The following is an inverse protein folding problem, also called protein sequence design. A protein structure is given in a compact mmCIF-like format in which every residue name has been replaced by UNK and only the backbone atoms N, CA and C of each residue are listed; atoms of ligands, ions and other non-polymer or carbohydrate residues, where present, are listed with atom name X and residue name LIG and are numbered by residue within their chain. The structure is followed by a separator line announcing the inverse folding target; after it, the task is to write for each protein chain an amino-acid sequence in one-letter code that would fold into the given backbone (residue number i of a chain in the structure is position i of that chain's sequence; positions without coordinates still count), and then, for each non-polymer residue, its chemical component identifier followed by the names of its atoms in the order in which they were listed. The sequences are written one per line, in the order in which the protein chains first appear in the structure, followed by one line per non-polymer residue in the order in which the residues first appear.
data_IF_161484083528
#
_entry.id   IF_161484083528
#
_cell.length_a   1.000
_cell.length_b   1.000
_cell.length_c   1.000
_cell.angle_alpha   90.00
_cell.angle_beta   90.00
_cell.angle_gamma   90.00
#
_symmetry.space_group_name_H-M   'P 1'
#
loop_
_entity.id
_entity.type
_entity.pdbx_description
1 polymer ?
#
# COMPACT_ATOMS: atom_id res chain seq x y z
N UNK A 1 7.37 11.53 -12.54
CA UNK A 1 9.19 11.99 -12.23
C UNK A 1 10.07 12.05 -12.86
N UNK A 2 10.47 11.82 -14.10
CA UNK A 2 11.34 11.35 -14.83
C UNK A 2 12.62 13.17 -15.03
N UNK A 3 12.18 14.30 -14.71
CA UNK A 3 12.89 15.25 -14.36
C UNK A 3 13.99 15.46 -13.81
N UNK A 4 14.08 14.20 -12.11
CA UNK A 4 14.72 14.40 -10.91
C UNK A 4 16.39 13.66 -11.32
N UNK A 5 15.79 12.90 -11.92
CA UNK A 5 16.90 12.04 -12.26
C UNK A 5 18.15 12.30 -13.19
N UNK A 6 17.87 12.90 -14.50
CA UNK A 6 18.81 13.58 -15.40
C UNK A 6 19.20 14.60 -14.84
N UNK A 7 19.10 15.81 -13.97
CA UNK A 7 19.94 16.31 -13.13
C UNK A 7 20.67 16.00 -12.11
N UNK A 8 20.71 14.70 -11.27
CA UNK A 8 21.39 14.11 -10.65
C UNK A 8 22.61 13.65 -11.30
N UNK A 9 22.30 12.54 -12.70
CA UNK A 9 23.06 12.41 -13.50
C UNK A 9 24.09 13.37 -14.19
N UNK A 10 23.44 14.82 -14.84
CA UNK A 10 24.54 15.65 -14.90
C UNK A 10 25.45 16.62 -14.02
N UNK A 11 24.99 16.48 -13.17
CA UNK A 11 25.48 17.10 -11.47
C UNK A 11 26.63 16.15 -11.13
N UNK A 12 26.34 14.94 -11.25
CA UNK A 12 27.58 13.84 -10.70
C UNK A 12 28.05 13.74 -12.03
N UNK A 13 28.48 14.24 -13.28
CA UNK A 13 29.34 14.33 -14.24
C UNK A 13 29.71 15.00 -14.48
N UNK A 14 29.29 16.58 -14.09
CA UNK A 14 29.68 17.61 -14.12
C UNK A 14 31.11 17.31 -12.79
N UNK A 15 30.03 17.03 -11.62
CA UNK A 15 31.13 16.77 -10.59
C UNK A 15 32.62 16.01 -10.55
N UNK A 16 32.36 14.84 -11.62
CA UNK A 16 33.33 14.17 -11.95
C UNK A 16 34.54 14.79 -12.62
N UNK A 17 34.16 15.37 -13.84
CA UNK A 17 35.17 16.56 -14.51
C UNK A 17 35.47 17.45 -13.92
N UNK A 18 35.36 17.75 -13.14
CA UNK A 18 35.64 19.38 -12.47
C UNK A 18 36.16 18.98 -10.66
N UNK A 19 35.68 18.53 -9.91
CA UNK A 19 35.59 18.06 -8.62
C UNK A 19 35.96 16.86 -8.47
N UNK A 20 37.11 16.86 -6.72
CA UNK A 20 37.99 15.47 -7.08
C UNK A 20 37.06 14.08 -6.58
N UNK A 21 37.76 12.82 -7.41
CA UNK A 21 36.61 11.41 -7.31
C UNK A 21 35.54 11.38 -6.17
N UNK A 22 36.19 11.49 -4.81
CA UNK A 22 35.37 11.74 -3.28
C UNK A 22 34.49 12.83 -3.58
N UNK A 23 34.17 13.49 -4.12
CA UNK A 23 32.62 14.52 -4.29
C UNK A 23 31.68 13.81 -4.89
N UNK A 24 32.40 12.73 -5.87
CA UNK A 24 31.26 12.16 -7.34
C UNK A 24 30.81 11.05 -6.55
N UNK A 25 31.65 10.18 -5.73
CA UNK A 25 31.24 9.24 -4.71
C UNK A 25 30.67 9.54 -3.23
N UNK A 26 30.16 10.62 -3.30
CA UNK A 26 29.25 11.50 -2.10
C UNK A 26 28.14 11.56 -2.84
N UNK A 27 27.65 12.39 -3.45
CA UNK A 27 26.40 12.57 -4.37
C UNK A 27 25.87 11.30 -4.74
N UNK A 28 26.38 10.73 -5.39
CA UNK A 28 25.81 8.92 -5.84
C UNK A 28 25.59 8.41 -4.76
N UNK A 29 26.28 8.68 -3.47
CA UNK A 29 25.89 7.58 -2.08
C UNK A 29 24.63 8.81 -2.10
N UNK A 30 24.47 9.89 -1.72
CA UNK A 30 23.30 10.50 -1.13
C UNK A 30 21.83 10.39 -2.57
N UNK A 31 22.51 10.35 -3.87
CA UNK A 31 21.34 9.53 -4.26
C UNK A 31 20.73 8.81 -4.39
N UNK A 32 21.34 7.28 -3.84
CA UNK A 32 20.91 6.02 -3.84
C UNK A 32 20.52 6.03 -2.35
N UNK A 33 20.50 7.12 -1.21
CA UNK A 33 20.04 6.60 -0.33
C UNK A 33 18.68 7.44 -0.50
N UNK A 34 18.51 8.61 -1.33
CA UNK A 34 17.54 9.33 -1.63
C UNK A 34 16.54 8.29 -2.21
N UNK A 35 16.96 7.75 -3.12
CA UNK A 35 16.24 6.73 -4.10
C UNK A 35 16.11 5.36 -3.09
N UNK A 36 16.73 4.39 -2.45
CA UNK A 36 16.32 3.90 -1.91
C UNK A 36 15.12 4.33 -0.80
N UNK A 37 15.00 5.47 0.24
CA UNK A 37 14.25 5.96 1.00
C UNK A 37 12.72 6.09 0.24
N UNK A 38 13.10 6.67 -1.03
CA UNK A 38 11.23 6.47 -1.93
C UNK A 38 11.13 5.28 -2.07
N UNK A 39 11.80 4.31 -2.22
CA UNK A 39 11.22 2.87 -2.66
C UNK A 39 10.78 2.32 -1.54
N UNK A 40 11.33 2.39 -0.18
CA UNK A 40 10.64 2.09 1.10
C UNK A 40 9.47 3.03 1.58
N UNK A 41 9.25 3.86 1.02
CA UNK A 41 7.87 5.00 1.34
C UNK A 41 7.06 4.72 0.27
N UNK A 42 7.03 3.75 -0.87
CA UNK A 42 6.18 3.58 -1.35
C UNK A 42 5.46 2.38 -0.91
N UNK A 43 4.36 3.42 -0.70
CA UNK A 43 3.17 2.06 -0.19
C UNK A 43 2.96 1.31 -0.77
N UNK A 44 3.02 -0.16 -0.46
CA UNK A 44 2.63 -1.61 -1.71
C UNK A 44 0.84 -1.54 -1.35
N UNK A 45 0.89 -1.30 -2.49
CA UNK A 45 -0.70 -1.12 -2.68
C UNK A 45 -1.21 -2.54 -2.89
N UNK A 46 -1.86 -3.21 -1.77
CA UNK A 46 -2.66 -4.39 -2.14
C UNK A 46 -3.91 -4.21 -2.09
N UNK A 47 -4.51 -5.13 -3.04
CA UNK A 47 -5.75 -5.52 -4.10
C UNK A 47 -6.69 -6.11 -2.92
N UNK A 48 -7.91 -5.58 -2.39
CA UNK A 48 -8.66 -6.48 -1.30
C UNK A 48 -9.81 -6.55 -2.34
N UNK A 49 -10.44 -8.14 -2.46
CA UNK A 49 -12.23 -8.45 -2.71
C UNK A 49 -12.68 -9.19 -2.01
N UNK A 50 -13.62 -8.90 -1.76
CA UNK A 50 -14.52 -9.45 -1.02
C UNK A 50 -15.42 -10.46 -2.06
N UNK A 51 -15.23 -12.42 -2.24
CA UNK A 51 -16.56 -13.07 -3.20
C UNK A 51 -17.04 -13.50 -2.18
N UNK A 52 -18.45 -13.67 -2.95
CA UNK A 52 -19.50 -13.99 -1.89
C UNK A 52 -19.91 -15.58 -2.76
N UNK A 53 -18.67 -16.81 -1.94
CA UNK A 53 -18.71 -17.84 -1.81
C UNK A 53 -19.68 -19.01 -1.55
N UNK A 54 -20.87 -19.86 -1.50
CA UNK A 54 -21.43 -20.54 -1.02
C UNK A 54 -21.92 -19.68 0.16
N UNK A 55 -22.52 -18.73 -0.21
CA UNK A 55 -23.16 -18.05 1.33
C UNK A 55 -22.51 -17.56 2.29
N UNK A 56 -20.81 -17.77 2.22
CA UNK A 56 -20.38 -17.19 3.37
C UNK A 56 -19.08 -16.10 2.38
N UNK A 57 -18.98 -14.75 2.88
CA UNK A 57 -18.63 -13.95 2.45
C UNK A 57 -16.95 -14.07 2.10
N UNK A 58 -16.37 -14.51 1.57
CA UNK A 58 -14.80 -14.90 1.70
C UNK A 58 -13.91 -13.97 0.99
N UNK A 59 -13.15 -13.51 1.66
CA UNK A 59 -12.52 -12.22 1.80
C UNK A 59 -10.92 -12.90 1.00
N UNK A 60 -10.26 -11.74 -0.30
CA UNK A 60 -8.93 -12.33 -0.92
C UNK A 60 -8.18 -10.84 -1.01
N UNK A 61 -7.44 -11.31 -1.25
CA UNK A 61 -5.82 -10.00 -0.93
C UNK A 61 -5.16 -10.64 -1.93
N UNK A 62 -4.87 -9.54 -3.05
CA UNK A 62 -3.53 -9.81 -3.76
C UNK A 62 -2.53 -8.46 -3.06
N UNK A 63 -1.05 -9.01 -3.26
CA UNK A 63 -0.07 -7.94 -4.12
C UNK A 63 0.13 -7.62 -5.34
N UNK A 64 0.14 -7.94 -5.88
CA UNK A 64 -0.06 -7.66 -7.77
C UNK A 64 -1.39 -8.12 -8.59
N UNK A 65 -2.83 -8.24 -8.07
CA UNK A 65 -3.82 -7.95 -8.53
C UNK A 65 -3.73 -9.36 -9.56
N UNK A 66 -2.88 -10.29 -9.35
CA UNK A 66 -3.12 -11.57 -10.64
C UNK A 66 -3.46 -12.78 -9.55
N UNK A 67 -2.19 -12.60 -8.40
CA UNK A 67 -2.23 -13.92 -7.58
C UNK A 67 -3.44 -13.44 -6.28
N UNK A 68 -4.38 -13.74 -6.26
CA UNK A 68 -5.48 -13.83 -4.92
C UNK A 68 -4.97 -14.78 -4.49
N UNK A 69 -5.23 -14.43 -2.61
CA UNK A 69 -4.80 -15.46 -1.50
C UNK A 69 -6.18 -14.94 -0.72
N UNK A 70 -6.50 -16.44 -0.43
CA UNK A 70 -8.01 -16.39 0.84
C UNK A 70 -8.12 -16.35 2.15
N UNK A 71 -8.11 -15.06 2.73
CA UNK A 71 -7.87 -14.20 3.57
C UNK A 71 -9.09 -14.32 4.68
N UNK A 72 -8.70 -14.71 5.84
CA UNK A 72 -10.09 -14.34 7.31
C UNK A 72 -9.75 -12.92 7.33
N UNK A 73 -10.72 -12.23 6.67
CA UNK A 73 -11.07 -10.74 7.44
C UNK A 73 -11.77 -10.79 8.73
N UNK A 74 -11.50 -9.96 9.11
CA UNK A 74 -12.15 -9.69 10.82
C UNK A 74 -12.24 -7.87 11.03
N UNK A 75 -13.28 -7.51 10.67
CA UNK A 75 -13.93 -5.70 10.95
C UNK A 75 -13.33 -5.77 12.55
N UNK A 76 -11.55 -4.48 12.32
CA UNK A 76 -11.57 -4.40 14.04
C UNK A 76 -12.07 -3.01 13.79
N UNK A 77 -12.08 -2.03 13.22
CA UNK A 77 -12.61 -0.69 13.42
C UNK A 77 -13.75 -0.01 11.78
N UNK A 78 -14.38 0.13 12.04
CA UNK A 78 -14.49 1.30 10.78
C UNK A 78 -15.18 2.31 11.03
N UNK A 79 -14.40 3.38 10.49
CA UNK A 79 -14.33 4.73 10.74
C UNK A 79 -14.41 5.65 9.56
N UNK A 80 -15.17 6.59 9.13
CA UNK A 80 -15.74 7.70 8.37
C UNK A 80 -14.38 7.76 7.47
N UNK A 81 -13.06 7.82 7.76
CA UNK A 81 -11.84 8.00 7.01
C UNK A 81 -11.22 6.68 7.36
N UNK A 82 -10.93 6.16 7.74
CA UNK A 82 -10.01 4.85 7.92
C UNK A 82 -11.01 3.69 8.23
N UNK A 83 -10.64 2.72 7.40
CA UNK A 83 -11.31 1.15 8.15
C UNK A 83 -10.06 0.41 8.30
N UNK A 84 -10.39 0.39 9.50
CA UNK A 84 -9.15 -0.58 10.66
C UNK A 84 -9.45 -2.44 9.85
N UNK A 85 -8.26 -3.19 9.59
CA UNK A 85 -8.91 -4.42 8.93
C UNK A 85 -7.87 -5.56 9.71
N UNK A 86 -8.09 -6.87 10.07
CA UNK A 86 -7.69 -7.68 10.59
C UNK A 86 -7.62 -8.63 9.56
N UNK A 87 -6.29 -8.72 9.01
CA UNK A 87 -6.47 -9.74 7.75
C UNK A 87 -5.46 -10.52 7.87
N UNK A 88 -6.16 -12.08 8.06
CA UNK A 88 -5.13 -13.40 8.81
C UNK A 88 -4.34 -12.77 10.26
N UNK A 89 -5.13 -12.45 10.74
CA UNK A 89 -4.71 -11.68 12.17
C UNK A 89 -3.54 -10.62 12.19
N UNK A 90 -3.32 -9.90 10.90
CA UNK A 90 -2.50 -9.13 11.18
C UNK A 90 -3.36 -7.60 10.79
N UNK A 91 -3.20 -6.47 11.40
CA UNK A 91 -3.12 -5.46 11.32
C UNK A 91 -3.45 -4.63 10.30
N UNK A 92 -4.72 -4.29 9.32
CA UNK A 92 -4.16 -3.45 8.02
C UNK A 92 -5.04 -2.20 8.31
N UNK A 93 -4.86 -1.23 7.76
CA UNK A 93 -5.14 0.29 7.66
C UNK A 93 -5.84 0.47 6.58
N UNK A 94 -7.02 0.80 5.73
CA UNK A 94 -7.29 1.10 4.49
C UNK A 94 -7.61 2.65 4.27
N UNK A 95 -6.89 3.44 3.32
CA UNK A 95 -6.79 4.78 3.52
C UNK A 95 -7.71 4.77 2.47
N UNK A 96 -8.63 5.94 2.75
CA UNK A 96 -9.94 6.29 1.86
C UNK A 96 -9.56 6.79 0.13
N UNK A 97 -8.14 7.22 0.43
CA UNK A 97 -7.41 8.04 -1.36
C UNK A 97 -7.44 6.72 -2.12
N UNK A 98 -7.17 5.31 -1.48
CA UNK A 98 -6.89 4.78 -2.37
C UNK A 98 -8.00 3.90 -3.26
N UNK A 99 -9.25 4.25 -3.01
CA UNK A 99 -10.36 3.55 -3.33
C UNK A 99 -11.19 4.88 -3.30
N UNK A 100 -12.17 4.15 -4.79
CA UNK A 100 -13.48 5.06 -5.27
C UNK A 100 -14.15 5.27 -4.11
N UNK A 101 -15.02 6.08 -3.69
CA UNK A 101 -16.15 6.68 -2.92
C UNK A 101 -17.32 5.98 -2.98
N UNK A 102 -17.48 4.82 -4.61
CA UNK A 102 -18.60 4.04 -3.88
C UNK A 102 -17.75 2.89 -3.61
N UNK A 103 -17.32 2.38 -3.88
CA UNK A 103 -16.33 1.18 -3.00
C UNK A 103 -16.16 1.05 -2.20
N UNK A 104 -15.86 2.20 -1.73
CA UNK A 104 -15.59 2.14 0.09
C UNK A 104 -16.81 1.82 0.58
N UNK A 105 -18.04 3.07 -0.04
CA UNK A 105 -19.19 2.79 0.43
C UNK A 105 -19.76 1.43 0.71
N UNK A 106 -19.83 0.29 -0.47
CA UNK A 106 -19.84 -0.77 -0.80
C UNK A 106 -19.09 -1.62 0.45
N UNK A 107 -17.71 -1.47 0.55
CA UNK A 107 -16.96 -2.53 1.59
C UNK A 107 -17.71 -1.31 2.99
N UNK A 108 -17.61 -0.66 3.14
CA UNK A 108 -18.35 0.01 5.04
C UNK A 108 -19.45 -1.59 4.72
N UNK A 109 -20.39 -1.68 3.68
CA UNK A 109 -21.65 -1.77 3.83
C UNK A 109 -21.25 -3.44 4.22
N UNK A 110 -20.90 -4.16 3.65
CA UNK A 110 -20.06 -5.64 3.56
C UNK A 110 -18.94 -5.93 5.30
N UNK A 111 -18.47 -4.63 5.58
CA UNK A 111 -17.76 -5.18 7.00
C UNK A 111 -18.80 -4.52 7.86
N UNK A 112 -19.65 -3.62 7.75
CA UNK A 112 -21.23 -3.66 8.96
C UNK A 112 -21.90 -5.21 8.79
N UNK A 113 -22.22 -5.51 8.01
CA UNK A 113 -22.81 -7.03 7.76
C UNK A 113 -22.30 -8.11 8.40
N UNK A 114 -20.72 -8.19 7.92
CA UNK A 114 -19.81 -9.37 8.51
C UNK A 114 -19.84 -8.52 10.32
N UNK A 115 -20.05 -7.80 10.90
CA UNK A 115 -19.83 -7.58 12.02
C UNK A 115 -20.65 -7.93 13.24
N UNK A 116 -21.94 -8.01 12.47
CA UNK A 116 -23.54 -7.78 12.26
C UNK A 116 -23.23 -9.54 13.08
N UNK A 117 -22.87 -10.18 11.61
CA UNK A 117 -23.00 -11.56 11.84
C UNK A 117 -22.26 -12.08 12.71
N UNK A 118 -20.63 -11.39 12.97
CA UNK A 118 -19.81 -11.83 14.22
C UNK A 118 -20.80 -11.70 15.70
N UNK A 119 -21.29 -10.79 15.96
CA UNK A 119 -21.78 -10.19 17.25
C UNK A 119 -23.27 -11.09 17.57
N UNK A 120 -24.03 -11.82 16.45
CA UNK A 120 -24.93 -12.22 16.53
C UNK A 120 -24.64 -13.90 16.80
N UNK A 121 -23.05 -14.52 16.46
CA UNK A 121 -22.94 -15.58 16.93
C UNK A 121 -21.87 -16.09 18.19
N UNK A 122 -23.07 -14.84 19.13
CA UNK A 122 -22.07 -15.19 20.46
C UNK A 122 -23.57 -15.64 21.52
#
# INVERSE_FOLDING_TARGET
MALGAGWVLALTLFAARFLAPGVALGLALVGAVGLVWEWVRQPRLRYLRCRAEHGRQQWEISDDGRSWRGVKCRPLRVAPWVCGLALDGRHWWLWPDVCDHAELRALRRLLAEARDALDEGV
#
